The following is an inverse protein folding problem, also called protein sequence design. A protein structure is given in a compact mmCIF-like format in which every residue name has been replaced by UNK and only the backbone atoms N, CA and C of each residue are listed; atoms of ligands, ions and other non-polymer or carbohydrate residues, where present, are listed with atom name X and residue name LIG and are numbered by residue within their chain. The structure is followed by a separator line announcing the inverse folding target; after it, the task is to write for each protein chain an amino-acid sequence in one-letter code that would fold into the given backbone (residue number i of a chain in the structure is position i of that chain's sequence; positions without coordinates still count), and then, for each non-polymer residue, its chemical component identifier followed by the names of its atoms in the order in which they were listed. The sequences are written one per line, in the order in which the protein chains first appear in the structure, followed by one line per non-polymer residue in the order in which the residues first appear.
data_IF_859638862244
#
_entry.id   IF_859638862244
#
_cell.length_a   1.000
_cell.length_b   1.000
_cell.length_c   1.000
_cell.angle_alpha   90.00
_cell.angle_beta   90.00
_cell.angle_gamma   90.00
#
_symmetry.space_group_name_H-M   'P 1'
#
loop_
_entity.id
_entity.type
_entity.pdbx_description
1 polymer ?
#
# COMPACT_ATOMS: atom_id res chain seq x y z
N UNK A 1 -17.92 -44.36 67.17
CA UNK A 1 -17.25 -44.57 65.93
C UNK A 1 -18.02 -43.01 65.03
N UNK A 2 -16.51 -42.09 64.84
CA UNK A 2 -16.73 -40.90 63.87
C UNK A 2 -16.24 -40.89 62.65
N UNK A 3 -17.62 -40.99 61.90
CA UNK A 3 -17.58 -40.61 60.50
C UNK A 3 -16.89 -39.48 60.06
N UNK A 4 -15.57 -39.29 59.35
CA UNK A 4 -15.22 -38.17 58.69
C UNK A 4 -15.28 -38.28 57.48
N UNK A 5 -16.33 -37.02 57.38
CA UNK A 5 -16.64 -36.65 55.38
C UNK A 5 -15.61 -36.07 54.68
N UNK A 6 -15.08 -36.75 53.89
CA UNK A 6 -13.97 -35.60 52.93
C UNK A 6 -14.88 -35.17 51.83
N UNK A 7 -14.61 -33.25 51.53
CA UNK A 7 -15.20 -32.64 50.93
C UNK A 7 -13.63 -33.16 49.58
N UNK A 8 -14.42 -33.36 48.52
CA UNK A 8 -13.78 -33.34 46.98
C UNK A 8 -14.04 -31.95 46.98
N UNK A 9 -12.75 -31.29 46.42
CA UNK A 9 -12.17 -29.66 46.14
C UNK A 9 -12.22 -29.94 44.56
N UNK A 10 -13.26 -30.32 43.34
CA UNK A 10 -13.16 -30.42 42.35
C UNK A 10 -12.39 -29.13 41.48
N UNK A 11 -11.16 -28.81 41.13
CA UNK A 11 -10.00 -27.81 40.24
C UNK A 11 -10.70 -28.39 39.00
N UNK A 12 -11.29 -27.42 38.16
CA UNK A 12 -11.64 -27.06 37.10
C UNK A 12 -10.85 -26.35 36.95
N UNK A 13 -9.78 -26.67 35.85
CA UNK A 13 -8.80 -26.35 35.46
C UNK A 13 -9.10 -25.86 33.97
N UNK A 14 -9.81 -24.46 33.76
CA UNK A 14 -10.08 -23.58 32.62
C UNK A 14 -8.96 -23.53 31.76
N UNK A 15 -9.18 -23.97 31.01
CA UNK A 15 -8.08 -24.13 29.09
C UNK A 15 -8.51 -22.90 28.84
N UNK A 16 -8.19 -21.62 29.23
CA UNK A 16 -8.47 -20.64 28.38
C UNK A 16 -7.67 -20.53 27.11
N UNK A 17 -8.43 -20.75 25.80
CA UNK A 17 -7.56 -20.64 24.48
C UNK A 17 -7.17 -19.20 23.93
N UNK A 18 -6.24 -18.93 24.56
CA UNK A 18 -6.04 -17.48 24.03
C UNK A 18 -5.02 -17.38 23.15
N UNK A 19 -6.05 -16.27 22.19
CA UNK A 19 -5.57 -16.11 20.96
C UNK A 19 -3.85 -16.30 20.78
N UNK A 20 -3.28 -16.50 19.71
CA UNK A 20 -1.94 -16.38 19.29
C UNK A 20 -1.94 -15.46 18.83
N UNK A 21 -1.88 -14.03 19.85
CA UNK A 21 -1.08 -12.99 19.16
C UNK A 21 -0.17 -13.42 18.66
N UNK A 22 0.56 -12.84 17.16
CA UNK A 22 1.71 -13.02 16.96
C UNK A 22 2.93 -11.84 17.43
N UNK A 23 3.79 -12.75 17.93
CA UNK A 23 4.83 -12.15 18.84
C UNK A 23 5.33 -11.29 17.93
N UNK A 24 5.07 -9.90 17.99
CA UNK A 24 6.06 -8.90 17.14
C UNK A 24 7.72 -9.05 17.47
N UNK A 25 8.36 -8.91 16.08
CA UNK A 25 9.43 -9.41 16.54
C UNK A 25 10.60 -8.89 16.96
N UNK A 26 11.44 -9.51 17.48
CA UNK A 26 12.35 -9.22 18.27
C UNK A 26 13.09 -8.16 17.51
N UNK A 27 14.01 -7.00 18.11
CA UNK A 27 15.14 -5.78 17.41
C UNK A 27 16.21 -7.11 16.65
N UNK A 28 16.51 -8.13 17.31
CA UNK A 28 17.48 -8.69 16.22
C UNK A 28 16.87 -9.72 15.04
N UNK A 29 15.23 -10.55 15.60
CA UNK A 29 14.61 -11.06 13.98
C UNK A 29 14.53 -9.84 13.15
N UNK A 30 14.25 -8.34 13.54
CA UNK A 30 13.89 -7.39 12.15
C UNK A 30 15.61 -6.94 11.82
N UNK A 31 16.53 -6.87 12.48
CA UNK A 31 18.07 -6.85 11.96
C UNK A 31 18.16 -8.29 10.76
N UNK A 32 18.25 -9.53 11.32
CA UNK A 32 18.21 -10.58 10.32
C UNK A 32 17.37 -10.60 9.24
N UNK A 33 16.41 -10.20 9.42
CA UNK A 33 15.14 -9.98 8.00
C UNK A 33 15.43 -8.81 7.37
N UNK A 34 15.94 -7.61 7.97
CA UNK A 34 16.70 -6.81 7.01
C UNK A 34 18.01 -6.81 6.37
N UNK A 35 18.60 -8.25 7.10
CA UNK A 35 19.97 -8.64 6.45
C UNK A 35 19.44 -9.54 5.20
N UNK A 36 18.20 -9.91 4.87
CA UNK A 36 17.94 -10.77 4.34
C UNK A 36 17.59 -10.03 3.14
N UNK A 37 16.72 -9.21 3.03
CA UNK A 37 15.71 -8.32 2.39
C UNK A 37 17.45 -7.10 1.27
N UNK A 38 18.44 -7.15 2.32
CA UNK A 38 19.35 -6.23 1.84
C UNK A 38 20.24 -7.35 1.05
N UNK A 39 20.08 -8.68 1.47
CA UNK A 39 21.12 -9.27 0.39
C UNK A 39 20.02 -10.02 -0.68
N UNK A 40 18.76 -9.79 -0.64
CA UNK A 40 18.08 -10.61 -1.87
C UNK A 40 17.97 -8.93 -2.61
N UNK A 41 18.08 -7.86 -2.08
CA UNK A 41 18.45 -6.53 -3.73
C UNK A 41 19.73 -6.58 -3.94
N UNK A 42 20.51 -7.04 -3.18
CA UNK A 42 22.18 -7.13 -3.35
C UNK A 42 22.19 -8.32 -3.89
N UNK A 43 21.54 -9.22 -4.71
CA UNK A 43 21.74 -10.17 -4.84
C UNK A 43 22.66 -11.14 -4.73
N UNK A 44 23.12 -11.01 -2.89
CA UNK A 44 24.21 -11.28 -1.90
C UNK A 44 23.26 -12.77 -1.26
N UNK A 45 23.29 -13.88 -2.23
CA UNK A 45 22.68 -15.28 -1.82
C UNK A 45 23.05 -15.62 -0.47
N UNK A 46 24.68 -15.70 0.12
CA UNK A 46 25.23 -15.57 1.05
C UNK A 46 24.70 -15.53 2.47
N UNK A 47 24.38 -14.19 2.46
CA UNK A 47 24.29 -13.11 3.35
C UNK A 47 22.67 -13.65 3.61
N UNK A 48 21.40 -14.03 2.91
CA UNK A 48 20.31 -14.54 2.66
C UNK A 48 20.59 -15.58 3.59
N UNK A 49 21.51 -16.58 3.22
CA UNK A 49 21.28 -18.04 3.73
C UNK A 49 21.66 -17.98 4.97
N UNK A 50 22.91 -16.92 5.26
CA UNK A 50 23.40 -17.03 6.44
C UNK A 50 22.39 -16.48 7.91
N UNK A 51 21.89 -15.22 7.06
CA UNK A 51 20.46 -14.94 8.22
C UNK A 51 19.42 -15.35 8.40
N UNK A 52 18.93 -16.24 7.18
CA UNK A 52 17.91 -17.23 6.92
C UNK A 52 18.26 -17.81 8.02
N UNK A 53 19.30 -19.03 8.13
CA UNK A 53 19.84 -19.97 9.16
C UNK A 53 19.49 -19.32 10.28
N UNK A 54 20.29 -18.14 10.46
CA UNK A 54 20.07 -17.47 11.94
C UNK A 54 18.56 -17.44 12.73
N UNK A 55 17.90 -16.72 11.41
CA UNK A 55 16.30 -16.93 11.96
C UNK A 55 15.40 -17.82 11.86
N UNK A 56 15.69 -18.75 11.68
CA UNK A 56 15.08 -20.33 11.28
C UNK A 56 15.19 -21.01 12.43
N UNK A 57 16.49 -21.01 13.39
CA UNK A 57 17.02 -21.36 14.79
C UNK A 57 16.30 -20.63 15.99
N UNK A 58 16.42 -19.36 15.69
CA UNK A 58 15.36 -17.87 16.46
C UNK A 58 13.46 -18.68 16.71
N UNK A 59 13.09 -18.37 15.99
CA UNK A 59 11.60 -18.99 15.46
C UNK A 59 11.48 -19.06 14.26
N UNK A 60 11.46 -20.95 13.87
CA UNK A 60 10.89 -21.39 12.79
C UNK A 60 9.50 -21.18 12.18
N UNK A 61 8.87 -20.89 13.05
CA UNK A 61 6.97 -20.80 13.39
C UNK A 61 6.72 -19.08 12.43
N UNK A 62 7.98 -18.43 12.75
CA UNK A 62 7.67 -16.70 12.26
C UNK A 62 6.97 -16.58 11.30
N UNK A 63 5.81 -16.14 11.18
CA UNK A 63 5.28 -16.21 8.80
C UNK A 63 6.53 -15.22 8.22
N UNK A 64 7.21 -13.98 9.02
CA UNK A 64 7.98 -13.50 7.99
C UNK A 64 9.11 -14.42 7.52
N UNK A 65 9.91 -14.77 8.53
CA UNK A 65 11.05 -15.69 8.05
C UNK A 65 10.66 -17.04 7.31
N UNK A 66 9.03 -17.60 7.25
CA UNK A 66 8.52 -18.81 6.30
C UNK A 66 8.56 -18.27 4.95
N UNK A 67 7.84 -16.78 4.45
CA UNK A 67 7.76 -16.01 3.62
C UNK A 67 9.65 -15.25 3.27
N UNK A 68 10.13 -15.39 3.91
CA UNK A 68 11.27 -15.34 3.75
C UNK A 68 12.61 -16.45 3.05
N UNK A 69 12.28 -17.89 3.84
CA UNK A 69 12.36 -18.92 3.43
C UNK A 69 11.67 -19.44 1.45
N UNK A 70 10.52 -19.50 1.54
CA UNK A 70 9.66 -19.24 0.35
C UNK A 70 10.67 -18.34 -0.63
N UNK A 71 11.03 -17.47 -0.24
CA UNK A 71 11.35 -16.17 -1.77
C UNK A 71 12.29 -16.71 -1.60
N UNK A 72 13.13 -17.13 -0.80
CA UNK A 72 14.65 -18.30 -1.11
C UNK A 72 14.51 -18.83 -2.00
N UNK A 73 13.75 -19.96 -1.88
CA UNK A 73 13.46 -20.96 -2.17
C UNK A 73 12.80 -20.84 -3.90
N UNK A 74 12.41 -20.24 -4.14
CA UNK A 74 11.73 -19.23 -5.60
C UNK A 74 12.53 -18.67 -6.13
N UNK A 75 13.80 -18.08 -5.82
CA UNK A 75 15.02 -17.66 -6.55
C UNK A 75 16.38 -18.92 -6.88
N UNK A 76 16.13 -19.86 -5.79
CA UNK A 76 16.85 -20.93 -6.25
C UNK A 76 16.15 -21.47 -7.45
N UNK A 77 14.78 -21.66 -7.85
CA UNK A 77 13.97 -22.16 -8.56
C UNK A 77 13.36 -23.41 -8.64
N UNK A 78 13.16 -23.59 -6.75
CA UNK A 78 12.61 -24.93 -6.05
C UNK A 78 11.45 -24.44 -6.04
N UNK A 79 10.21 -23.87 -6.82
CA UNK A 79 9.05 -24.02 -6.92
C UNK A 79 8.25 -24.84 -5.69
N UNK A 80 8.67 -26.77 -6.09
CA UNK A 80 7.85 -27.28 -4.88
C UNK A 80 7.86 -26.94 -3.61
N UNK A 81 9.28 -27.06 -3.34
CA UNK A 81 9.57 -26.00 -1.75
C UNK A 81 9.25 -25.02 -1.65
N UNK A 82 9.02 -23.89 -2.36
CA UNK A 82 8.34 -22.76 -2.22
C UNK A 82 6.96 -22.86 -1.74
N UNK A 83 6.05 -23.92 -2.61
CA UNK A 83 4.89 -23.80 -2.71
C UNK A 83 4.62 -24.78 -1.39
N UNK A 84 5.57 -25.77 -0.47
CA UNK A 84 5.45 -26.02 0.94
C UNK A 84 5.46 -25.00 2.04
N UNK A 85 6.19 -24.32 1.70
CA UNK A 85 6.08 -23.00 2.40
C UNK A 85 5.11 -22.29 2.74
N UNK A 86 4.45 -21.87 0.92
CA UNK A 86 3.33 -21.17 1.04
C UNK A 86 2.32 -21.81 1.71
N UNK A 87 2.24 -23.33 1.61
CA UNK A 87 1.13 -24.17 2.13
C UNK A 87 0.78 -23.90 4.01
N UNK A 88 2.12 -23.82 4.22
CA UNK A 88 2.42 -23.55 5.64
C UNK A 88 2.17 -22.47 5.80
N UNK A 89 2.38 -21.44 5.68
CA UNK A 89 2.11 -20.05 5.80
C UNK A 89 0.20 -19.96 5.71
N UNK A 90 -0.25 -20.62 4.85
CA UNK A 90 -1.48 -20.59 4.49
C UNK A 90 -2.46 -21.16 5.97
N UNK A 91 -2.04 -22.34 6.36
CA UNK A 91 -1.90 -23.09 7.87
C UNK A 91 -2.00 -22.61 8.78
N UNK A 92 -0.74 -21.63 8.99
CA UNK A 92 -0.57 -21.45 10.35
C UNK A 92 -1.08 -19.16 10.50
N UNK A 93 -1.14 -18.94 9.02
CA UNK A 93 -1.35 -17.19 9.56
C UNK A 93 -2.10 -16.93 8.15
N UNK A 94 -3.60 -17.30 8.13
CA UNK A 94 -3.62 -17.30 6.58
C UNK A 94 -4.69 -15.96 6.31
N UNK A 95 -4.50 -15.12 7.17
CA UNK A 95 -4.44 -13.43 7.26
C UNK A 95 -3.41 -12.46 7.38
N UNK A 96 -2.36 -13.48 7.66
CA UNK A 96 -1.28 -12.56 7.57
C UNK A 96 -0.77 -11.79 6.20
N UNK A 97 -0.06 -10.50 6.44
CA UNK A 97 0.65 -9.58 5.52
C UNK A 97 1.58 -10.72 4.29
N UNK A 98 2.17 -11.59 5.37
CA UNK A 98 3.30 -12.07 4.69
C UNK A 98 2.68 -13.27 4.08
N UNK A 99 1.70 -13.82 4.52
CA UNK A 99 0.88 -14.63 3.34
C UNK A 99 0.38 -14.56 2.29
N UNK A 100 -0.18 -13.13 2.49
CA UNK A 100 -0.88 -12.44 0.99
C UNK A 100 0.50 -12.24 -0.28
N UNK A 101 1.56 -11.71 0.62
CA UNK A 101 2.75 -11.28 -0.49
C UNK A 101 3.15 -12.75 -1.04
N UNK A 102 3.19 -13.37 -0.46
CA UNK A 102 4.00 -14.57 -0.83
C UNK A 102 3.12 -15.75 -2.46
N UNK A 103 1.51 -15.37 -1.74
CA UNK A 103 0.86 -16.26 -2.34
C UNK A 103 0.49 -15.41 -3.84
N UNK A 104 0.92 -14.30 -3.56
CA UNK A 104 0.90 -13.15 -5.13
C UNK A 104 2.11 -13.27 -5.78
N UNK A 105 3.43 -13.37 -4.78
CA UNK A 105 4.53 -14.24 -5.76
C UNK A 105 4.64 -15.03 -6.15
N UNK A 106 3.90 -15.81 -5.38
CA UNK A 106 3.86 -17.36 -6.56
C UNK A 106 2.94 -17.41 -7.50
N UNK A 107 1.49 -16.79 -7.25
CA UNK A 107 0.84 -16.76 -8.57
C UNK A 107 1.34 -16.46 -9.90
N UNK A 108 2.40 -15.03 -9.45
CA UNK A 108 3.11 -13.65 -10.86
C UNK A 108 4.31 -14.84 -11.12
N UNK A 109 5.03 -15.85 -10.33
CA UNK A 109 6.21 -16.31 -10.40
C UNK A 109 5.86 -17.87 -11.83
N UNK A 110 4.28 -17.67 -12.17
CA UNK A 110 4.22 -18.89 -13.27
C UNK A 110 4.06 -18.40 -14.64
N UNK A 111 3.97 -18.36 -15.80
CA UNK A 111 3.66 -17.64 -16.80
C UNK A 111 2.11 -17.40 -16.82
N UNK A 112 1.41 -18.28 -16.57
CA UNK A 112 0.02 -18.41 -16.68
C UNK A 112 -0.42 -17.25 -15.41
N UNK A 113 -0.05 -16.91 -14.55
CA UNK A 113 -0.50 -15.96 -13.44
C UNK A 113 -0.14 -14.65 -14.26
N UNK A 114 1.24 -14.24 -14.93
CA UNK A 114 1.39 -13.01 -15.42
C UNK A 114 0.60 -12.83 -16.57
N UNK A 115 0.40 -13.60 -17.42
CA UNK A 115 -0.51 -13.69 -18.51
C UNK A 115 -1.68 -13.22 -18.08
N UNK A 116 -2.24 -13.51 -16.93
CA UNK A 116 -3.16 -12.87 -16.45
C UNK A 116 -3.33 -11.75 -16.04
N UNK A 117 -2.39 -11.01 -15.63
CA UNK A 117 -2.22 -9.94 -15.07
C UNK A 117 -2.38 -9.15 -16.30
N UNK A 118 -1.68 -9.28 -17.37
CA UNK A 118 -1.37 -9.02 -18.58
C UNK A 118 -2.51 -8.38 -19.25
N UNK A 119 -3.50 -9.61 -18.93
CA UNK A 119 -4.49 -9.30 -19.69
C UNK A 119 -5.51 -8.02 -18.69
N UNK A 120 -5.54 -8.53 -17.68
CA UNK A 120 -6.38 -7.68 -16.83
C UNK A 120 -5.88 -6.30 -16.76
N UNK A 121 -4.75 -5.80 -17.26
CA UNK A 121 -3.84 -4.59 -17.42
C UNK A 121 -4.19 -4.57 -18.85
N UNK A 122 -4.43 -4.96 -20.05
CA UNK A 122 -5.04 -4.63 -21.47
C UNK A 122 -6.24 -4.40 -21.40
N UNK A 123 -7.32 -4.85 -20.51
CA UNK A 123 -8.82 -4.30 -20.30
C UNK A 123 -8.50 -3.31 -19.78
N UNK A 124 -7.69 -2.43 -18.73
CA UNK A 124 -7.88 -1.41 -17.78
C UNK A 124 -7.69 -0.37 -18.83
N UNK A 125 -6.69 -0.77 -19.38
CA UNK A 125 -5.98 0.61 -20.28
C UNK A 125 -7.12 0.27 -21.57
N UNK A 126 -7.43 -0.27 -22.32
CA UNK A 126 -8.72 -0.87 -23.25
C UNK A 126 -9.88 0.42 -23.30
N UNK A 127 -10.73 0.73 -21.63
CA UNK A 127 -11.43 0.88 -21.07
C UNK A 127 -12.29 -0.18 -20.86
N UNK A 128 -12.30 -1.43 -20.47
CA UNK A 128 -13.03 -2.47 -20.59
C UNK A 128 -13.04 -2.19 -18.88
N UNK A 129 -13.95 -1.67 -18.08
CA UNK A 129 -13.27 -1.13 -16.72
C UNK A 129 -13.97 -2.66 -15.98
N UNK A 130 -15.13 -2.85 -16.28
CA UNK A 130 -15.68 -3.97 -15.14
C UNK A 130 -14.96 -5.24 -15.39
N UNK A 131 -14.85 -5.80 -16.62
CA UNK A 131 -13.78 -6.96 -17.13
C UNK A 131 -12.43 -6.59 -16.43
N UNK A 132 -12.12 -5.58 -16.66
CA UNK A 132 -10.70 -5.51 -16.04
C UNK A 132 -10.77 -5.71 -14.59
N UNK A 133 -11.51 -5.32 -13.66
CA UNK A 133 -11.79 -5.21 -11.95
C UNK A 133 -12.04 -7.09 -12.07
N UNK A 134 -13.20 -7.71 -12.82
CA UNK A 134 -13.32 -8.87 -12.70
C UNK A 134 -12.27 -9.86 -12.60
N UNK A 135 -11.11 -9.65 -14.16
CA UNK A 135 -10.19 -10.50 -13.98
C UNK A 135 -9.07 -10.05 -13.06
N UNK A 136 -8.72 -9.24 -12.60
CA UNK A 136 -7.86 -8.77 -11.14
C UNK A 136 -8.96 -9.24 -9.94
N UNK A 137 -10.00 -9.01 -9.67
CA UNK A 137 -10.67 -10.14 -8.55
C UNK A 137 -10.35 -11.65 -8.39
N UNK A 138 -10.61 -12.31 -9.95
CA UNK A 138 -10.34 -13.57 -10.35
C UNK A 138 -8.57 -13.90 -9.87
N UNK A 139 -8.22 -12.90 -10.18
CA UNK A 139 -6.54 -13.53 -10.05
C UNK A 139 -6.35 -13.15 -8.93
N UNK A 140 -6.90 -12.65 -7.87
CA UNK A 140 -6.70 -12.38 -6.86
C UNK A 140 -7.33 -12.99 -5.25
N UNK A 141 -8.50 -13.52 -6.21
CA UNK A 141 -9.41 -14.20 -4.72
C UNK A 141 -9.84 -12.46 -4.51
N UNK A 142 -10.54 -11.52 -5.03
CA UNK A 142 -10.68 -10.70 -4.40
C UNK A 142 -10.20 -9.81 -3.18
N UNK A 143 -8.69 -10.45 -3.19
CA UNK A 143 -7.57 -9.29 -2.01
C UNK A 143 -6.45 -8.98 -2.65
N UNK A 144 -6.29 -8.29 -3.55
CA UNK A 144 -5.23 -7.22 -3.84
C UNK A 144 -4.04 -7.28 -3.32
N UNK A 145 -3.09 -7.68 -4.01
CA UNK A 145 -1.61 -7.94 -3.26
C UNK A 145 -1.40 -6.09 -3.12
N UNK A 146 -0.07 -5.93 -1.79
CA UNK A 146 0.11 -4.83 -1.61
C UNK A 146 1.06 -4.15 -2.55
N UNK A 147 1.74 -2.92 -2.32
CA UNK A 147 2.45 -1.91 -3.31
C UNK A 147 1.49 -1.79 -4.80
N UNK A 148 2.29 -1.55 -6.07
CA UNK A 148 1.94 -1.09 -7.30
C UNK A 148 1.15 -1.62 -8.11
N UNK A 149 1.20 -2.93 -7.48
CA UNK A 149 -0.14 -3.50 -7.96
C UNK A 149 -1.98 -3.23 -7.04
N UNK A 150 -1.48 -2.74 -5.74
CA UNK A 150 -2.81 -2.47 -5.22
C UNK A 150 -3.14 -1.18 -6.03
N UNK A 151 -2.09 -0.13 -5.67
CA UNK A 151 -2.33 1.32 -6.90
C UNK A 151 -3.17 0.96 -7.99
N UNK A 152 -2.53 -0.28 -8.73
CA UNK A 152 -3.41 -0.02 -10.52
C UNK A 152 -4.71 -0.51 -9.98
N UNK A 153 -4.84 -1.88 -9.37
CA UNK A 153 -6.16 -2.40 -9.16
C UNK A 153 -7.69 -1.24 -8.85
N UNK A 154 -6.78 -0.36 -7.44
CA UNK A 154 -7.53 0.30 -7.06
C UNK A 154 -8.01 2.12 -7.88
N UNK A 155 -6.82 1.95 -8.97
CA UNK A 155 -6.91 2.95 -9.63
C UNK A 155 -8.27 2.30 -11.08
N UNK A 156 -8.15 1.74 -11.07
CA UNK A 156 -9.29 0.95 -11.89
C UNK A 156 -10.25 0.80 -11.27
N UNK A 157 -10.19 0.25 -10.23
CA UNK A 157 -12.09 -0.13 -9.57
C UNK A 157 -12.50 1.80 -9.38
N UNK A 158 -11.48 2.32 -9.31
CA UNK A 158 -12.10 4.28 -9.03
C UNK A 158 -12.82 4.75 -10.08
N UNK A 159 -12.55 4.15 -11.71
CA UNK A 159 -13.38 4.39 -12.68
C UNK A 159 -14.83 3.76 -12.62
N UNK A 160 -15.07 2.69 -11.44
CA UNK A 160 -16.65 2.61 -11.42
C UNK A 160 -17.30 3.29 -10.20
N UNK A 161 -18.14 4.53 -10.61
CA UNK A 161 -18.68 5.55 -9.66
C UNK A 161 -19.55 5.01 -7.97
N UNK A 162 -20.17 3.48 -8.09
CA UNK A 162 -20.49 2.46 -7.56
C UNK A 162 -19.48 2.72 -6.46
N UNK A 163 -18.53 2.30 -7.27
CA UNK A 163 -16.90 1.76 -6.43
C UNK A 163 -16.43 3.16 -5.36
N UNK A 164 -15.81 4.44 -6.47
CA UNK A 164 -14.87 5.24 -6.44
C UNK A 164 -14.88 5.34 -4.90
N UNK A 165 -15.85 5.57 -3.90
CA UNK A 165 -15.46 5.75 -2.62
C UNK A 165 -14.25 4.89 -1.93
N UNK A 166 -14.82 3.98 -1.79
CA UNK A 166 -14.12 2.84 -1.51
C UNK A 166 -12.51 2.75 -2.17
N UNK A 167 -12.59 3.05 -3.12
CA UNK A 167 -11.30 3.17 -4.52
C UNK A 167 -10.19 4.06 -3.55
N UNK A 168 -10.95 5.39 -3.56
CA UNK A 168 -10.28 6.78 -3.03
C UNK A 168 -9.56 6.35 -1.19
N UNK A 169 -10.32 5.47 -0.79
CA UNK A 169 -10.09 5.41 0.48
C UNK A 169 -9.24 4.08 0.45
N UNK A 170 -9.07 3.21 -0.15
CA UNK A 170 -8.00 2.17 0.13
C UNK A 170 -6.30 2.98 -1.16
N UNK A 171 -6.57 4.17 -2.03
CA UNK A 171 -5.34 4.46 -2.52
C UNK A 171 -5.10 5.65 -1.22
N UNK A 172 -5.55 6.10 -0.59
CA UNK A 172 -5.24 7.01 0.93
C UNK A 172 -4.58 5.94 1.88
N UNK A 173 -4.90 4.73 1.79
CA UNK A 173 -4.14 3.87 2.84
C UNK A 173 -2.94 3.39 2.13
N UNK A 174 -2.37 3.51 1.09
CA UNK A 174 -1.73 2.98 0.37
C UNK A 174 -0.87 4.31 -0.06
N UNK A 175 -1.39 5.32 -0.35
CA UNK A 175 -0.75 6.96 0.50
C UNK A 175 0.20 7.30 1.66
N UNK A 176 -0.60 7.00 2.80
CA UNK A 176 -0.26 6.67 4.12
C UNK A 176 1.33 6.31 3.78
N UNK A 177 1.50 5.18 3.88
CA UNK A 177 2.72 3.88 3.64
C UNK A 177 3.44 3.60 2.61
N UNK A 178 3.57 5.21 1.90
CA UNK A 178 4.11 4.96 0.10
C UNK A 178 4.55 6.12 0.12
N UNK A 179 4.96 7.48 1.18
CA UNK A 179 5.59 8.68 0.95
C UNK A 179 6.35 9.25 -0.16
N UNK A 180 5.95 10.37 -0.92
CA UNK A 180 7.03 10.74 -1.88
C UNK A 180 6.93 10.02 -3.27
N UNK A 181 5.37 9.30 -2.97
CA UNK A 181 5.21 8.28 -4.54
C UNK A 181 4.36 9.22 -5.04
N UNK A 182 5.08 9.74 -5.99
CA UNK A 182 4.50 10.46 -7.26
C UNK A 182 3.23 10.42 -7.80
N UNK A 183 3.08 9.63 -9.13
CA UNK A 183 2.64 8.73 -9.84
C UNK A 183 1.47 8.50 -8.91
N UNK A 184 1.04 8.10 -7.75
CA UNK A 184 0.18 8.27 -6.74
C UNK A 184 -0.57 8.67 -5.90
N UNK A 185 0.26 9.85 -6.12
CA UNK A 185 0.03 11.52 -5.28
C UNK A 185 -0.95 11.78 -6.42
N UNK A 186 -0.44 12.11 -7.28
CA UNK A 186 -1.14 12.21 -8.34
C UNK A 186 -2.53 12.20 -9.52
N UNK A 187 -2.38 10.90 -9.20
CA UNK A 187 -3.65 10.13 -9.31
C UNK A 187 -4.59 10.02 -8.29
N UNK A 188 -4.44 9.94 -7.07
CA UNK A 188 -5.45 10.23 -6.07
C UNK A 188 -5.58 12.20 -5.95
N UNK A 189 -4.97 12.53 -6.05
CA UNK A 189 -5.00 14.29 -6.37
C UNK A 189 -6.21 14.34 -7.05
N UNK A 190 -6.25 14.31 -8.15
CA UNK A 190 -7.43 14.08 -9.86
C UNK A 190 -8.33 13.67 -9.05
N UNK A 191 -8.22 12.04 -9.40
CA UNK A 191 -9.70 11.58 -8.46
C UNK A 191 -10.06 11.83 -7.13
N UNK A 192 -9.87 13.13 -6.25
CA UNK A 192 -10.56 13.50 -5.07
C UNK A 192 -11.03 14.81 -5.62
N UNK A 193 -10.48 15.58 -7.04
CA UNK A 193 -10.96 17.20 -7.55
C UNK A 193 -11.70 15.80 -8.69
N UNK A 194 -11.87 15.55 -9.24
CA UNK A 194 -13.21 14.88 -10.12
C UNK A 194 -14.84 14.33 -8.98
N UNK A 195 -14.35 13.96 -8.24
CA UNK A 195 -15.48 13.33 -7.04
C UNK A 195 -15.78 14.74 -5.80
N UNK A 196 -15.46 15.76 -6.31
CA UNK A 196 -15.18 16.63 -5.49
C UNK A 196 -15.09 17.29 -4.34
N UNK A 197 -13.95 16.13 -3.56
CA UNK A 197 -13.61 16.29 -2.33
C UNK A 197 -12.29 17.47 -2.47
N UNK A 198 -12.20 18.42 -2.57
CA UNK A 198 -11.26 19.29 -2.95
C UNK A 198 -10.27 19.34 -2.08
N UNK A 199 -10.37 19.78 -0.78
CA UNK A 199 -10.20 20.26 0.00
C UNK A 199 -8.82 18.52 0.41
N UNK A 200 -9.24 17.96 0.84
CA UNK A 200 -8.84 16.49 0.22
C UNK A 200 -7.38 16.58 -0.72
N UNK A 201 -8.19 16.89 -2.34
CA UNK A 201 -7.11 16.89 -3.04
C UNK A 201 -5.57 17.71 -3.16
N UNK A 202 -6.12 19.03 -2.16
CA UNK A 202 -5.22 19.78 -2.50
C UNK A 202 -3.98 19.79 -0.83
N UNK A 203 -4.52 19.16 -0.28
CA UNK A 203 -3.87 18.06 0.96
C UNK A 203 -2.72 17.61 0.62
N UNK A 204 -3.26 16.20 -0.46
CA UNK A 204 -2.61 15.76 -1.39
C UNK A 204 -1.13 16.48 -2.14
N UNK A 205 -1.70 17.28 -2.89
CA UNK A 205 -0.53 18.04 -3.20
C UNK A 205 -0.01 18.62 -2.72
N UNK A 206 -0.44 19.16 -1.37
CA UNK A 206 0.64 19.59 -0.24
C UNK A 206 1.76 18.78 0.17
N UNK A 207 1.42 17.79 0.28
CA UNK A 207 2.30 16.21 0.67
C UNK A 207 3.28 15.96 -0.39
N UNK A 208 2.29 16.22 -1.85
CA UNK A 208 3.15 15.79 -2.64
C UNK A 208 4.42 17.09 -2.86
N UNK A 209 4.17 18.27 -2.65
CA UNK A 209 5.37 19.29 -2.29
C UNK A 209 6.20 19.36 -1.54
N UNK A 210 6.27 18.07 -1.08
CA UNK A 210 7.12 18.17 -0.06
C UNK A 210 8.42 17.33 -0.64
N UNK A 211 8.24 16.94 -1.74
CA UNK A 211 9.65 15.94 -2.44
C UNK A 211 9.77 16.79 -3.49
N UNK A 212 10.72 17.20 -3.99
CA UNK A 212 11.84 17.85 -4.89
C UNK A 212 11.07 17.10 -5.91
N UNK A 213 11.35 15.79 -5.80
CA UNK A 213 10.12 15.24 -7.47
C UNK A 213 8.98 15.50 -7.73
N UNK A 214 8.42 15.75 -6.72
CA UNK A 214 6.60 15.98 -7.08
C UNK A 214 6.35 17.74 -7.05
N UNK A 215 7.16 18.89 -6.43
CA UNK A 215 6.92 19.97 -6.39
C UNK A 215 6.25 20.49 -7.75
N UNK A 216 6.86 20.27 -8.71
CA UNK A 216 6.57 21.09 -9.88
C UNK A 216 5.24 20.71 -10.66
N UNK A 217 4.91 18.97 -10.35
CA UNK A 217 4.15 18.59 -10.67
C UNK A 217 2.94 18.85 -9.60
N UNK A 218 2.90 19.33 -8.32
CA UNK A 218 2.13 19.27 -7.89
C UNK A 218 1.75 21.05 -7.82
N UNK A 219 2.62 22.13 -8.16
CA UNK A 219 2.50 23.26 -8.63
C UNK A 219 1.23 23.32 -9.95
N UNK A 220 2.00 22.68 -10.42
CA UNK A 220 0.64 22.38 -12.29
C UNK A 220 -0.28 22.24 -11.50
N UNK A 221 -0.94 21.43 -10.95
CA UNK A 221 -1.73 20.62 -10.57
C UNK A 221 -2.75 21.29 -9.95
N UNK A 222 -1.95 22.04 -9.04
CA UNK A 222 -2.87 23.33 -7.97
C UNK A 222 -3.42 24.17 -8.58
N UNK A 223 -2.29 24.61 -9.45
CA UNK A 223 -2.97 26.14 -10.38
C UNK A 223 -4.11 25.78 -11.07
N UNK A 224 -3.82 24.60 -11.72
CA UNK A 224 -5.11 24.66 -12.45
C UNK A 224 -6.26 24.49 -11.91
N UNK A 225 -6.27 24.04 -10.63
CA UNK A 225 -7.56 24.10 -9.83
C UNK A 225 -8.42 25.53 -9.79
N UNK A 226 -7.46 26.93 -9.52
CA UNK A 226 -7.72 27.86 -9.34
C UNK A 226 -7.79 29.48 -10.32
N UNK A 227 -6.63 28.78 -11.17
CA UNK A 227 -6.82 29.80 -12.46
C UNK A 227 -7.97 30.56 -12.69
N UNK A 228 -8.74 29.32 -13.01
CA UNK A 228 -9.91 30.28 -13.70
C UNK A 228 -11.11 30.24 -12.57
N UNK A 229 -10.66 30.53 -11.38
CA UNK A 229 -11.84 31.43 -10.50
C UNK A 229 -12.31 32.95 -10.51
N UNK A 230 -13.44 33.52 -10.58
CA UNK A 230 -13.68 34.79 -11.08
C UNK A 230 -13.28 35.46 -9.41
N UNK A 231 -12.58 36.44 -9.90
CA UNK A 231 -12.20 37.31 -8.68
C UNK A 231 -13.53 38.12 -7.56
N UNK A 232 -13.17 37.39 -6.44
CA UNK A 232 -13.58 37.20 -5.17
C UNK A 232 -12.68 37.05 -4.12
N UNK A 233 -12.99 37.23 -2.77
CA UNK A 233 -12.78 36.75 -1.44
C UNK A 233 -11.78 35.45 -1.40
N UNK A 234 -12.61 34.38 -1.89
CA UNK A 234 -12.28 32.92 -2.12
C UNK A 234 -10.87 33.02 -3.05
N UNK A 235 -11.05 33.50 -3.90
CA UNK A 235 -10.16 33.10 -5.40
C UNK A 235 -8.51 33.46 -4.70
N UNK A 236 -9.02 34.82 -4.48
CA UNK A 236 -7.58 35.39 -3.32
C UNK A 236 -7.26 34.87 -2.65
N UNK A 237 -7.65 33.94 -1.35
CA UNK A 237 -7.34 33.53 -0.34
C UNK A 237 -6.35 32.04 -1.26
N UNK A 238 -7.06 31.29 -1.89
CA UNK A 238 -6.89 30.22 -2.86
C UNK A 238 -5.12 30.42 -3.24
N UNK A 239 -5.36 31.28 -4.42
CA UNK A 239 -3.92 32.24 -4.37
C UNK A 239 -2.91 32.64 -3.38
N UNK A 240 -3.14 32.85 -2.36
CA UNK A 240 -2.66 33.13 -0.96
C UNK A 240 -1.75 31.76 -0.62
N UNK A 241 -2.99 30.77 -0.39
CA UNK A 241 -2.83 29.99 -0.12
C UNK A 241 -1.79 28.69 -1.17
N UNK A 242 -1.53 29.00 -2.10
CA UNK A 242 -0.90 28.20 -3.31
C UNK A 242 0.23 28.82 -3.16
N UNK A 243 0.58 30.84 -3.29
CA UNK A 243 1.83 31.23 -2.93
C UNK A 243 2.59 30.61 -1.72
N UNK A 244 1.95 30.09 -0.92
CA UNK A 244 2.81 29.93 0.42
C UNK A 244 3.04 28.60 0.86
N UNK A 245 2.84 27.44 -0.79
CA UNK A 245 3.52 26.46 -0.36
C UNK A 245 4.25 26.38 -1.49
N UNK A 246 4.00 26.97 -2.80
CA UNK A 246 5.19 27.20 -3.99
C UNK A 246 5.88 28.68 -4.17
N UNK A 247 7.42 28.49 -4.28
CA UNK A 247 8.04 29.90 -4.57
C UNK A 247 8.60 30.09 -5.21
N UNK A 248 8.49 28.85 -6.47
CA UNK A 248 9.55 29.42 -7.35
C UNK A 248 8.60 28.41 -9.00
N UNK A 249 8.88 28.90 -10.05
CA UNK A 249 8.40 28.47 -11.36
C UNK A 249 7.10 29.46 -12.12
N UNK A 250 6.99 29.17 -13.51
CA UNK A 250 6.18 30.67 -14.17
C UNK A 250 4.65 30.09 -13.49
N UNK A 251 3.99 28.78 -12.92
CA UNK A 251 2.76 29.50 -12.79
C UNK A 251 2.91 29.73 -11.10
N UNK A 252 3.58 30.40 -10.30
CA UNK A 252 3.99 30.98 -9.31
C UNK A 252 4.12 32.66 -9.92
N UNK A 253 4.54 32.82 -10.85
CA UNK A 253 4.60 34.01 -11.75
C UNK A 253 3.27 34.28 -11.62
N UNK A 254 2.37 33.75 -12.41
CA UNK A 254 1.57 33.87 -13.19
C UNK A 254 0.67 33.63 -11.68
N UNK A 255 0.26 33.55 -10.77
CA UNK A 255 -0.13 33.31 -9.27
C UNK A 255 -0.13 34.67 -8.94
N UNK A 256 1.18 35.07 -8.70
CA UNK A 256 1.25 36.74 -8.14
C UNK A 256 1.05 37.80 -9.24
N UNK A 257 0.77 37.83 -10.64
CA UNK A 257 0.03 38.64 -10.88
C UNK A 257 -1.51 38.84 -11.16
N UNK A 258 -1.47 37.29 -11.11
CA UNK A 258 -3.64 37.44 -10.85
C UNK A 258 -3.77 37.26 -9.50
N UNK A 259 -2.97 37.28 -8.68
CA UNK A 259 -3.37 37.74 -7.17
C UNK A 259 -3.41 39.55 -7.11
N UNK A 260 -2.11 40.04 -7.61
CA UNK A 260 -2.60 41.31 -7.73
C UNK A 260 -3.81 42.17 -8.57
N UNK A 261 -4.05 40.92 -9.72
CA UNK A 261 -4.91 41.66 -10.30
C UNK A 261 -6.62 41.74 -9.64
N UNK A 262 -6.94 40.69 -9.22
CA UNK A 262 -7.77 40.55 -8.64
C UNK A 262 -8.19 41.16 -7.14
N UNK A 263 -6.75 41.70 -6.63
CA UNK A 263 -7.22 42.53 -5.28
C UNK A 263 -7.44 44.21 -5.48
N UNK A 264 -6.78 43.93 -6.56
CA UNK A 264 -7.46 45.68 -7.56
C UNK A 264 -8.61 46.07 -8.02
N UNK A 265 -9.26 44.48 -8.66
CA UNK A 265 -10.64 44.63 -8.93
C UNK A 265 -11.42 44.62 -7.95
N UNK A 266 -10.92 44.06 -6.46
CA UNK A 266 -11.90 43.93 -5.46
C UNK A 266 -11.90 44.90 -3.69
N UNK A 267 -10.92 46.15 -4.51
CA UNK A 267 -10.79 47.36 -4.29
C UNK A 267 -11.69 48.34 -4.24
#
# INVERSE_FOLDING_TARGET
MRTFTLNLLTLSLGLALMPLAQAANSPQQRQLLEQVRLGESTQREDLVRQSLYRLELIDPNNPDVIAARFRYLLRQGDTAGAQKELDRLKGMAPDSSAYQSSRTTMLLSTPDGRQALQQARLLATTGHTQEAIAAYDKLFDGKPPSGDIATEYWNVVAKEPARRNLAINQLKKINASSPGNVPLQSSLAQLLFQSGRRDEGFAVLQEMAKSNNGRSQASDMWYQQIKDQPASSASVTALQQYLSVFSDGDNVTAARAQLEAQQKQLA
#
